data_IF_563205279747
#
_entry.id   IF_563205279747
#
_cell.length_a   1.000
_cell.length_b   1.000
_cell.length_c   1.000
_cell.angle_alpha   90.00
_cell.angle_beta   90.00
_cell.angle_gamma   90.00
#
_symmetry.space_group_name_H-M   'P 1'
#
loop_
_entity.id
_entity.type
_entity.pdbx_description
1 polymer ?
#
# COMPACT_ATOMS: atom_id res chain seq x y z
N UNK A 1 37.07 -5.85 4.51
CA UNK A 1 36.52 -7.64 3.67
C UNK A 1 35.60 -7.90 3.29
N UNK A 2 35.11 -7.43 2.22
CA UNK A 2 35.03 -8.17 0.66
C UNK A 2 34.14 -9.08 0.68
N UNK A 3 33.14 -9.04 0.16
CA UNK A 3 32.29 -10.19 -0.60
C UNK A 3 31.36 -9.19 -1.32
N UNK A 4 31.56 -8.48 -2.64
CA UNK A 4 32.13 -9.15 -3.83
C UNK A 4 31.01 -9.76 -4.45
N UNK A 5 29.60 -9.77 -5.29
CA UNK A 5 28.51 -10.54 -5.16
C UNK A 5 29.38 -9.65 -6.89
N UNK A 6 29.69 -10.43 -7.73
CA UNK A 6 30.00 -10.49 -9.73
C UNK A 6 28.62 -10.59 -9.91
N UNK A 7 27.47 -9.90 -10.05
CA UNK A 7 26.56 -9.69 -11.50
C UNK A 7 27.44 -9.75 -12.79
N UNK A 8 27.59 -10.35 -13.97
CA UNK A 8 28.07 -10.39 -14.69
C UNK A 8 27.03 -11.25 -15.72
N UNK A 9 26.09 -10.63 -16.26
CA UNK A 9 24.93 -11.30 -17.44
C UNK A 9 25.85 -10.32 -19.05
N UNK A 10 26.35 -11.16 -19.58
CA UNK A 10 26.03 -11.27 -21.34
C UNK A 10 25.68 -9.83 -22.03
N UNK A 11 26.51 -9.12 -22.65
CA UNK A 11 26.21 -8.50 -24.21
C UNK A 11 25.64 -9.34 -24.79
N UNK A 12 24.82 -9.87 -25.61
CA UNK A 12 24.58 -10.40 -27.14
C UNK A 12 23.50 -9.51 -27.92
N UNK A 13 24.34 -8.67 -29.42
CA UNK A 13 23.81 -8.56 -30.23
C UNK A 13 22.74 -7.40 -30.76
N UNK A 14 23.20 -6.45 -31.73
CA UNK A 14 22.18 -5.89 -32.78
C UNK A 14 21.42 -6.63 -33.49
N UNK A 15 19.95 -6.28 -33.43
CA UNK A 15 19.37 -6.24 -34.63
C UNK A 15 18.92 -4.73 -35.17
N UNK A 16 18.97 -4.27 -35.70
CA UNK A 16 18.06 -2.65 -36.56
C UNK A 16 17.26 -3.32 -37.06
N UNK A 17 16.18 -3.35 -36.84
CA UNK A 17 14.87 -3.06 -37.81
C UNK A 17 13.94 -1.92 -37.48
N UNK A 18 13.46 -1.58 -38.75
CA UNK A 18 12.61 -0.20 -38.81
C UNK A 18 11.01 -0.70 -38.82
N UNK A 19 10.41 -0.43 -37.51
CA UNK A 19 9.34 -0.70 -37.78
C UNK A 19 8.43 -0.11 -36.87
N UNK A 20 7.68 1.00 -37.63
CA UNK A 20 7.00 2.05 -36.84
C UNK A 20 6.25 1.38 -35.52
N UNK A 21 6.57 2.38 -34.15
CA UNK A 21 5.52 1.67 -33.04
C UNK A 21 5.38 2.97 -32.50
N UNK A 22 3.66 3.33 -32.54
CA UNK A 22 3.08 4.10 -31.75
C UNK A 22 3.78 4.56 -30.46
N UNK A 23 4.09 6.07 -29.99
CA UNK A 23 4.17 6.41 -28.76
C UNK A 23 3.43 5.45 -27.60
N UNK A 24 3.21 3.96 -27.18
CA UNK A 24 2.63 3.71 -25.80
C UNK A 24 2.97 4.73 -25.42
N UNK A 25 2.63 5.18 -24.30
CA UNK A 25 2.08 6.51 -23.52
C UNK A 25 2.98 5.75 -22.18
N UNK A 26 4.25 6.34 -21.98
CA UNK A 26 5.01 5.80 -21.14
C UNK A 26 4.81 6.08 -19.47
N UNK A 27 3.87 4.99 -18.66
CA UNK A 27 3.85 5.57 -17.73
C UNK A 27 5.06 5.88 -16.83
N UNK A 28 5.44 7.32 -16.48
CA UNK A 28 6.58 7.57 -16.10
C UNK A 28 6.63 6.85 -14.54
N UNK A 29 7.04 5.73 -14.20
CA UNK A 29 7.43 5.18 -12.95
C UNK A 29 8.19 6.62 -11.99
N UNK A 30 7.61 7.14 -11.51
CA UNK A 30 8.19 8.23 -10.78
C UNK A 30 9.35 7.72 -9.94
N UNK A 31 10.33 7.54 -9.72
CA UNK A 31 11.30 7.25 -8.87
C UNK A 31 10.48 7.00 -7.38
N UNK A 32 10.37 5.66 -6.65
CA UNK A 32 9.79 4.93 -5.42
C UNK A 32 10.95 5.78 -4.60
N UNK A 33 11.27 6.84 -3.85
CA UNK A 33 12.24 7.54 -2.59
C UNK A 33 11.63 6.55 -1.94
N UNK A 34 13.17 5.40 -1.46
CA UNK A 34 12.65 5.09 -0.17
C UNK A 34 13.10 5.51 1.08
N UNK A 35 12.15 5.41 2.27
CA UNK A 35 12.61 6.04 3.32
C UNK A 35 11.82 7.23 3.56
N UNK A 36 10.76 8.00 2.53
CA UNK A 36 10.00 8.78 2.66
C UNK A 36 8.30 8.50 3.01
N UNK A 37 7.50 9.32 3.42
CA UNK A 37 5.92 9.05 3.33
C UNK A 37 5.89 9.96 2.11
N UNK A 38 4.85 8.67 1.09
CA UNK A 38 4.77 9.64 -0.16
C UNK A 38 2.72 9.24 -0.22
N UNK A 39 2.25 10.69 -0.67
CA UNK A 39 0.65 9.70 -1.12
C UNK A 39 0.58 8.90 -1.83
N UNK A 40 -0.40 7.96 -1.39
CA UNK A 40 -0.90 6.59 -1.84
C UNK A 40 -1.77 7.12 -3.51
N UNK A 41 -1.08 6.85 -4.52
CA UNK A 41 -1.46 7.28 -5.91
C UNK A 41 -2.84 6.82 -6.18
N UNK A 42 -3.32 5.70 -5.98
CA UNK A 42 -4.41 4.59 -6.32
C UNK A 42 -5.27 4.54 -4.48
N UNK A 43 -5.61 4.82 -4.38
CA UNK A 43 -6.40 4.08 -3.10
C UNK A 43 -7.30 3.10 -3.32
N UNK A 44 -7.89 3.05 -4.52
CA UNK A 44 -9.03 2.34 -4.64
C UNK A 44 -8.22 1.02 -5.69
N UNK A 45 -6.19 1.00 -5.59
CA UNK A 45 -5.94 0.21 -5.70
C UNK A 45 -6.63 -1.01 -4.75
N UNK A 46 -6.57 -2.79 -5.57
CA UNK A 46 -7.34 -3.42 -4.41
C UNK A 46 -6.52 -4.16 -3.10
N UNK A 47 -5.27 -3.70 -3.31
CA UNK A 47 -4.48 -4.20 -2.52
C UNK A 47 -4.46 -3.36 -1.31
N UNK A 48 -4.78 -2.30 -1.54
CA UNK A 48 -5.12 -1.01 -0.62
C UNK A 48 -6.09 -1.36 0.37
N UNK A 49 -7.24 -1.38 -0.28
CA UNK A 49 -8.63 -1.49 0.09
C UNK A 49 -8.36 -2.82 0.96
N UNK A 50 -7.52 -3.92 0.76
CA UNK A 50 -7.48 -5.01 1.69
C UNK A 50 -6.81 -4.83 2.59
N UNK A 51 -5.54 -3.92 2.62
CA UNK A 51 -4.97 -3.55 3.41
C UNK A 51 -6.20 -3.03 4.88
N UNK A 52 -6.65 -1.95 4.31
CA UNK A 52 -8.00 -1.01 5.19
C UNK A 52 -8.64 -2.10 5.88
N UNK A 53 -9.59 -2.96 4.97
CA UNK A 53 -10.45 -4.19 5.15
C UNK A 53 -9.83 -5.07 6.61
N UNK A 54 -8.10 -5.16 6.74
CA UNK A 54 -7.66 -6.54 7.35
C UNK A 54 -7.82 -5.73 8.61
N UNK A 55 -7.08 -4.29 8.13
CA UNK A 55 -6.57 -3.53 9.89
C UNK A 55 -8.38 -2.96 10.66
N UNK A 56 -9.10 -3.13 10.00
CA UNK A 56 -10.32 -2.81 10.60
C UNK A 56 -10.83 -4.23 11.38
N UNK A 57 -10.91 -5.19 10.72
CA UNK A 57 -10.91 -6.36 11.27
C UNK A 57 -10.02 -6.94 12.39
N UNK A 58 -8.62 -6.50 12.20
CA UNK A 58 -7.69 -6.64 13.51
C UNK A 58 -8.34 -5.60 14.70
N UNK A 59 -8.53 -4.62 14.13
CA UNK A 59 -8.65 -3.90 15.58
C UNK A 59 -10.41 -4.26 16.79
N UNK A 60 -11.46 -4.79 15.38
CA UNK A 60 -12.33 -5.61 15.89
C UNK A 60 -12.29 -6.61 16.87
N UNK A 61 -11.52 -7.30 16.42
CA UNK A 61 -10.89 -8.40 17.18
C UNK A 61 -10.19 -8.25 18.97
N UNK A 62 -9.59 -6.64 18.77
CA UNK A 62 -9.02 -6.58 19.82
C UNK A 62 -9.93 -5.25 20.50
N UNK A 63 -10.94 -5.00 20.49
CA UNK A 63 -11.30 -3.26 20.57
C UNK A 63 -13.16 -4.40 20.92
N UNK A 64 -13.80 -5.29 20.47
CA UNK A 64 -14.97 -5.40 20.41
C UNK A 64 -16.31 -4.68 19.95
N UNK A 65 -15.69 -3.94 19.17
CA UNK A 65 -16.40 -2.70 18.85
C UNK A 65 -17.86 -2.81 17.95
N UNK A 66 -17.62 -3.98 16.92
CA UNK A 66 -18.72 -4.05 16.08
C UNK A 66 -18.07 -3.49 14.47
N UNK A 67 -17.11 -2.90 14.15
CA UNK A 67 -16.77 -1.59 12.99
C UNK A 67 -16.93 -2.50 11.81
N UNK A 68 -17.03 -1.66 10.99
CA UNK A 68 -17.55 -2.55 9.39
C UNK A 68 -16.64 -1.43 8.59
N UNK A 69 -15.69 -2.29 7.83
CA UNK A 69 -14.96 -1.56 7.01
C UNK A 69 -15.79 -1.15 5.72
N UNK A 70 -15.75 -0.02 5.01
CA UNK A 70 -16.42 0.68 3.72
C UNK A 70 -15.73 0.77 2.50
N UNK A 71 -14.36 1.53 2.87
CA UNK A 71 -13.51 1.92 1.78
C UNK A 71 -12.08 2.56 2.99
N UNK A 72 -11.55 2.32 1.91
CA UNK A 72 -10.02 3.05 2.10
C UNK A 72 -10.52 4.90 1.67
N UNK A 73 -10.01 5.90 1.93
CA UNK A 73 -10.11 7.30 1.05
C UNK A 73 -9.41 8.24 1.01
N UNK A 74 -8.23 8.02 1.64
CA UNK A 74 -6.74 8.49 1.47
C UNK A 74 -5.92 8.25 2.34
N UNK A 75 -4.11 8.14 2.20
CA UNK A 75 -3.34 7.19 2.97
C UNK A 75 -1.89 7.73 2.49
N UNK A 76 -1.01 7.64 2.64
CA UNK A 76 0.38 7.19 2.74
C UNK A 76 1.05 6.03 2.65
N UNK A 77 1.92 5.98 2.11
CA UNK A 77 3.21 5.27 1.75
C UNK A 77 4.34 4.90 2.24
N UNK A 78 5.44 4.53 2.65
CA UNK A 78 6.41 4.03 2.99
C UNK A 78 7.17 3.07 2.77
N UNK A 79 8.05 3.17 1.75
CA UNK A 79 8.90 2.11 1.66
C UNK A 79 10.46 1.53 2.70
N UNK A 80 10.50 0.70 3.39
CA UNK A 80 11.45 0.35 4.25
C UNK A 80 12.21 -1.42 3.93
N UNK A 81 12.49 -1.50 5.31
CA UNK A 81 12.54 -3.59 5.56
C UNK A 81 11.31 -3.95 4.90
N UNK A 82 10.39 -3.78 4.05
CA UNK A 82 8.46 -3.85 4.40
C UNK A 82 8.35 -2.45 4.00
N UNK A 83 6.78 -2.40 4.38
CA UNK A 83 5.96 -1.45 3.89
C UNK A 83 5.18 -1.14 4.72
N UNK A 84 5.05 0.80 5.04
CA UNK A 84 3.97 1.01 6.13
C UNK A 84 3.48 1.74 5.43
N UNK A 85 2.08 1.47 5.84
CA UNK A 85 0.50 2.29 5.19
C UNK A 85 0.15 3.32 6.39
N UNK A 86 -0.19 4.06 6.05
CA UNK A 86 -0.97 5.32 6.84
C UNK A 86 -2.78 5.40 6.06
N UNK A 87 -3.44 4.47 6.29
CA UNK A 87 -4.65 4.49 5.97
C UNK A 87 -5.50 5.72 6.54
N UNK A 88 -6.15 6.57 6.03
CA UNK A 88 -7.77 7.13 6.31
C UNK A 88 -8.74 6.03 5.61
N UNK A 89 -9.25 5.67 6.89
CA UNK A 89 -10.56 4.49 6.35
C UNK A 89 -11.78 4.66 7.03
N UNK A 90 -12.92 4.74 6.19
CA UNK A 90 -14.20 4.82 6.53
C UNK A 90 -15.05 3.60 6.92
N UNK A 91 -15.32 3.65 8.06
CA UNK A 91 -16.04 2.35 8.77
C UNK A 91 -17.29 2.83 9.73
N UNK A 92 -18.52 2.03 9.24
CA UNK A 92 -19.81 2.21 10.13
C UNK A 92 -19.23 1.59 11.81
N UNK A 93 -20.29 1.82 12.43
CA UNK A 93 -20.68 1.00 13.54
C UNK A 93 -21.96 -0.14 13.27
N UNK A 94 -21.43 -1.13 13.22
CA UNK A 94 -22.45 -2.19 13.52
C UNK A 94 -23.54 -1.99 13.88
N UNK A 95 -24.71 -2.65 12.19
CA UNK A 95 -26.16 -2.62 12.57
C UNK A 95 -26.65 -1.98 11.61
N UNK A 96 -26.33 -1.77 10.64
CA UNK A 96 -26.69 -1.50 9.15
C UNK A 96 -27.30 0.11 9.23
N UNK A 97 -27.35 1.05 9.95
CA UNK A 97 -28.17 1.96 10.99
C UNK A 97 -27.11 3.41 11.02
N UNK A 98 -25.52 2.92 11.18
CA UNK A 98 -24.95 3.38 12.23
C UNK A 98 -24.14 4.56 11.42
N UNK A 99 -23.75 5.77 11.56
CA UNK A 99 -22.97 7.04 10.92
C UNK A 99 -21.65 6.50 10.97
N UNK A 100 -21.25 6.73 9.45
CA UNK A 100 -20.18 6.68 8.67
C UNK A 100 -19.14 7.30 9.77
N UNK A 101 -18.47 6.67 10.02
CA UNK A 101 -16.79 7.83 10.63
C UNK A 101 -15.54 7.16 9.66
N UNK A 102 -14.74 7.85 10.20
CA UNK A 102 -13.88 7.93 9.74
C UNK A 102 -12.22 7.92 10.86
N UNK A 103 -11.29 6.98 10.22
CA UNK A 103 -10.61 6.43 11.21
C UNK A 103 -8.92 6.47 10.60
N UNK A 104 -8.13 7.20 11.54
CA UNK A 104 -6.82 6.60 10.86
C UNK A 104 -6.09 5.34 11.74
N UNK A 105 -5.46 4.45 10.61
CA UNK A 105 -4.85 3.58 10.46
C UNK A 105 -3.33 3.31 10.11
N UNK A 106 -2.28 2.88 10.90
CA UNK A 106 -0.75 2.43 10.55
C UNK A 106 -0.70 1.12 10.81
N UNK A 107 -0.65 0.50 9.47
CA UNK A 107 -0.25 -0.68 8.82
C UNK A 107 1.29 -1.16 8.75
N UNK A 108 1.99 -2.13 9.48
CA UNK A 108 3.57 -2.56 8.49
C UNK A 108 2.94 -3.77 7.84
N UNK A 109 3.50 -3.89 6.59
CA UNK A 109 3.49 -5.16 5.69
C UNK A 109 4.84 -5.48 5.78
N UNK A 110 5.00 -7.04 6.02
CA UNK A 110 6.83 -7.59 5.84
C UNK A 110 6.88 -8.11 4.31
N UNK A 111 7.73 -8.30 4.03
CA UNK A 111 8.18 -8.74 2.56
C UNK A 111 7.52 -10.02 2.20
N UNK A 112 7.29 -10.97 3.15
CA UNK A 112 6.21 -11.76 3.56
C UNK A 112 4.67 -11.97 3.48
N UNK A 113 4.30 -10.85 3.58
CA UNK A 113 3.24 -10.44 3.34
C UNK A 113 2.45 -10.42 4.98
N UNK A 114 3.06 -10.87 5.78
CA UNK A 114 3.08 -10.70 7.52
C UNK A 114 2.52 -9.20 7.74
N UNK A 115 1.39 -9.14 8.68
CA UNK A 115 0.84 -7.39 8.67
C UNK A 115 1.00 -7.41 10.41
N UNK A 116 1.04 -6.27 10.46
CA UNK A 116 0.99 -5.36 12.00
C UNK A 116 0.43 -4.35 12.29
N UNK A 117 -0.48 -4.52 12.77
CA UNK A 117 -1.51 -3.24 12.84
C UNK A 117 -1.01 -2.38 14.26
N UNK A 118 -0.48 -1.14 13.91
CA UNK A 118 0.37 -0.55 14.80
C UNK A 118 -0.39 0.74 15.59
N UNK A 119 -1.38 1.13 14.85
CA UNK A 119 -2.51 2.08 15.04
C UNK A 119 -3.64 2.06 14.59
N UNK A 120 -4.71 1.94 15.67
CA UNK A 120 -5.91 2.69 14.46
C UNK A 120 -6.38 3.32 15.74
N UNK A 121 -6.68 4.88 15.44
CA UNK A 121 -7.69 5.84 15.98
C UNK A 121 -9.00 6.23 15.16
N UNK A 122 -9.89 7.41 15.68
CA UNK A 122 -10.66 8.09 15.02
C UNK A 122 -9.54 8.92 14.16
N UNK A 123 -10.06 9.37 12.63
CA UNK A 123 -9.54 10.70 12.25
C UNK A 123 -10.26 11.86 12.33
N UNK A 124 -9.63 13.05 13.02
CA UNK A 124 -10.45 14.12 13.36
C UNK A 124 -10.35 15.31 12.01
#
# INVERSE_FOLDING_TARGET
MRTLISMLIVVAAAVVGLCSVAPAASAREEPQIVGGWKPIKNVNDPHIQEIGRWAVSEHVKQASDGLVFSKVVSGEVQIVAGTNYRLVIQATKGGGAGKSATYGAVVYEKLDKTRQLLSFNPAN
#
